data_IF_618771641639
#
_entry.id   IF_618771641639
#
_cell.length_a   1.000
_cell.length_b   1.000
_cell.length_c   1.000
_cell.angle_alpha   90.00
_cell.angle_beta   90.00
_cell.angle_gamma   90.00
#
_symmetry.space_group_name_H-M   'P 1'
#
loop_
_entity.id
_entity.type
_entity.pdbx_description
1 polymer ?
#
# COMPACT_ATOMS: atom_id res chain seq x y z
N UNK A 1 0.70 10.63 10.93
CA UNK A 1 -0.50 10.65 9.65
C UNK A 1 -0.22 9.00 8.45
N UNK A 2 -1.03 8.70 8.58
CA UNK A 2 -0.37 7.38 7.31
C UNK A 2 -0.93 8.01 6.04
N UNK A 3 -0.25 8.17 5.19
CA UNK A 3 -0.10 8.52 3.45
C UNK A 3 0.22 7.28 2.80
N UNK A 4 0.42 8.14 1.57
CA UNK A 4 1.38 7.34 0.77
C UNK A 4 2.33 8.24 -0.29
N UNK A 5 3.37 7.55 -1.02
CA UNK A 5 4.49 8.66 -1.16
C UNK A 5 4.59 7.71 -2.65
N UNK A 6 5.13 7.95 -3.89
CA UNK A 6 5.51 7.73 -4.97
C UNK A 6 6.88 7.57 -4.63
N UNK A 7 7.89 5.87 -4.80
CA UNK A 7 9.20 6.00 -4.83
C UNK A 7 9.54 6.38 -6.23
N UNK A 8 10.04 7.21 -6.22
CA UNK A 8 11.26 7.69 -7.41
C UNK A 8 12.35 7.22 -7.58
N UNK A 9 12.89 6.73 -8.12
CA UNK A 9 14.65 6.13 -8.03
C UNK A 9 14.91 7.54 -8.17
N UNK A 10 16.60 7.74 -8.14
CA UNK A 10 17.50 8.19 -7.86
C UNK A 10 17.01 10.17 -7.75
N UNK A 11 15.71 10.10 -7.26
CA UNK A 11 15.62 11.46 -6.47
C UNK A 11 16.02 11.56 -5.19
N UNK A 12 16.37 12.68 -5.13
CA UNK A 12 17.28 13.29 -3.55
C UNK A 12 16.74 13.21 -2.43
N UNK A 13 17.11 12.70 -1.44
CA UNK A 13 15.87 12.43 -0.63
C UNK A 13 15.41 13.42 0.31
N UNK A 14 15.92 14.90 -0.20
CA UNK A 14 15.23 16.41 0.38
C UNK A 14 14.03 16.27 -0.60
N UNK A 15 13.90 15.60 -1.72
CA UNK A 15 12.49 15.81 -2.30
C UNK A 15 11.42 14.89 -2.22
N UNK A 16 11.87 13.53 -1.12
CA UNK A 16 10.87 12.86 -0.44
C UNK A 16 10.17 13.42 0.64
N UNK A 17 8.75 13.18 1.23
CA UNK A 17 8.26 13.77 2.23
C UNK A 17 9.03 12.95 3.46
N UNK A 18 9.42 14.36 4.28
CA UNK A 18 9.70 14.43 5.54
C UNK A 18 8.95 12.88 6.30
N UNK A 19 9.28 12.57 7.25
CA UNK A 19 8.73 11.33 7.61
C UNK A 19 9.29 9.95 7.63
N UNK A 20 8.70 8.77 8.25
CA UNK A 20 9.03 7.46 8.42
C UNK A 20 8.63 6.82 7.11
N UNK A 21 9.30 6.49 6.26
CA UNK A 21 8.84 5.41 5.09
C UNK A 21 9.17 4.46 5.47
N UNK A 22 8.05 3.75 4.99
CA UNK A 22 7.75 2.39 4.83
C UNK A 22 7.55 1.41 3.19
N UNK A 23 8.35 0.83 2.95
CA UNK A 23 8.06 0.08 1.93
C UNK A 23 7.33 -1.02 1.74
N UNK A 24 6.29 -0.90 0.88
CA UNK A 24 4.84 -1.93 0.92
C UNK A 24 5.66 -2.42 -0.47
N UNK A 25 6.50 -2.93 -1.13
CA UNK A 25 6.53 -3.43 -2.14
C UNK A 25 6.64 -5.22 -2.10
N UNK A 26 6.17 -5.68 -2.90
CA UNK A 26 6.00 -7.64 -3.02
C UNK A 26 6.97 -8.27 -2.88
N UNK A 27 8.01 -7.90 -2.68
CA UNK A 27 9.77 -8.40 -2.39
C UNK A 27 10.10 -8.15 -0.63
N UNK A 28 9.06 -7.05 -0.20
CA UNK A 28 9.67 -7.02 1.31
C UNK A 28 8.39 -7.98 2.06
N UNK A 29 8.59 -7.98 3.46
CA UNK A 29 8.16 -8.64 4.82
C UNK A 29 6.85 -7.99 5.38
N UNK A 30 6.65 -6.31 4.76
CA UNK A 30 5.67 -5.53 5.39
C UNK A 30 4.07 -6.20 5.39
N UNK A 31 3.63 -5.99 6.10
CA UNK A 31 1.97 -6.59 6.49
C UNK A 31 1.11 -5.74 5.81
N UNK A 32 1.37 -4.82 4.91
CA UNK A 32 0.72 -4.28 3.78
C UNK A 32 0.88 -4.85 2.48
N UNK A 33 2.09 -5.36 2.73
CA UNK A 33 1.94 -6.13 0.83
C UNK A 33 1.52 -6.61 0.21
N UNK A 34 1.16 -6.60 -1.13
CA UNK A 34 0.52 -7.31 -2.06
C UNK A 34 1.28 -8.52 -2.03
N UNK A 35 0.62 -9.74 -2.90
CA UNK A 35 0.98 -11.12 -3.51
C UNK A 35 2.05 -10.73 -4.74
N UNK A 36 3.05 -11.50 -4.66
CA UNK A 36 4.03 -11.43 -6.23
C UNK A 36 3.12 -11.82 -7.26
N UNK A 37 2.71 -12.25 -6.77
CA UNK A 37 1.67 -13.37 -8.33
C UNK A 37 0.31 -12.56 -8.76
N UNK A 38 -0.12 -11.83 -7.45
CA UNK A 38 -1.05 -11.05 -8.06
C UNK A 38 -0.97 -9.82 -8.56
N UNK A 39 0.34 -9.51 -8.25
CA UNK A 39 1.08 -8.14 -9.16
C UNK A 39 1.16 -8.66 -10.42
N UNK A 40 1.91 -9.74 -10.40
CA UNK A 40 2.47 -10.15 -11.95
C UNK A 40 0.99 -10.08 -12.86
N UNK A 41 -0.11 -10.76 -12.31
CA UNK A 41 -1.16 -10.61 -13.19
C UNK A 41 -1.76 -9.16 -13.67
N UNK A 42 -2.07 -9.20 -13.02
CA UNK A 42 -3.11 -7.40 -12.88
C UNK A 42 -2.13 -6.12 -13.72
N UNK A 43 -0.11 -6.26 -13.79
CA UNK A 43 0.28 -5.79 -14.38
C UNK A 43 0.59 -6.35 -15.92
N UNK A 44 0.05 -7.68 -16.00
CA UNK A 44 0.09 -8.54 -17.27
C UNK A 44 -1.12 -7.91 -17.94
N UNK A 45 -2.32 -7.64 -17.49
CA UNK A 45 -3.30 -6.94 -18.07
C UNK A 45 -3.52 -5.76 -17.28
N UNK A 46 -2.74 -4.51 -17.38
CA UNK A 46 -3.23 -3.34 -16.65
C UNK A 46 -4.49 -2.77 -17.10
N UNK A 47 -4.90 -2.46 -18.56
CA UNK A 47 -6.02 -2.24 -19.53
C UNK A 47 -7.09 -2.63 -19.23
N UNK A 48 -7.17 -4.16 -18.34
CA UNK A 48 -8.20 -4.67 -17.89
C UNK A 48 -9.11 -4.29 -16.78
N UNK A 49 -9.91 -3.88 -16.68
CA UNK A 49 -10.73 -3.34 -15.82
C UNK A 49 -11.12 -4.17 -14.58
N UNK A 50 -11.29 -5.59 -15.40
CA UNK A 50 -12.05 -6.82 -14.45
C UNK A 50 -10.79 -7.61 -14.00
N UNK A 51 -9.44 -6.91 -14.71
CA UNK A 51 -8.16 -7.53 -13.59
C UNK A 51 -7.55 -6.63 -12.71
N UNK A 52 -8.18 -5.16 -13.02
CA UNK A 52 -8.14 -4.46 -11.42
C UNK A 52 -9.10 -5.00 -10.34
N UNK A 53 -10.23 -5.33 -10.48
CA UNK A 53 -11.28 -5.64 -9.97
C UNK A 53 -10.96 -6.96 -9.00
N UNK A 54 -10.28 -8.26 -9.92
CA UNK A 54 -9.87 -9.08 -9.33
C UNK A 54 -8.74 -8.84 -8.53
N UNK A 55 -7.63 -8.38 -8.92
CA UNK A 55 -6.66 -7.90 -8.02
C UNK A 55 -7.31 -7.56 -6.61
N UNK A 56 -7.99 -6.65 -6.56
CA UNK A 56 -8.45 -5.39 -5.61
C UNK A 56 -9.72 -6.40 -4.37
N UNK A 57 -10.21 -7.85 -4.57
CA UNK A 57 -11.24 -8.17 -4.05
C UNK A 57 -10.23 -9.59 -3.41
N UNK A 58 -8.98 -9.72 -4.19
CA UNK A 58 -7.71 -10.73 -3.69
C UNK A 58 -6.98 -9.99 -3.06
N UNK A 59 -6.81 -8.96 -2.58
CA UNK A 59 -5.50 -8.42 -1.77
C UNK A 59 -6.65 -7.70 -0.64
N UNK A 60 -7.57 -7.35 -0.93
CA UNK A 60 -8.40 -7.35 0.30
C UNK A 60 -8.54 -7.94 1.62
N UNK A 61 -8.76 -9.32 0.63
CA UNK A 61 -8.92 -10.61 1.27
C UNK A 61 -7.61 -11.06 1.95
N UNK A 62 -6.45 -10.59 1.13
CA UNK A 62 -5.20 -11.08 1.80
C UNK A 62 -4.87 -10.29 3.15
N UNK A 63 -5.02 -9.07 3.24
CA UNK A 63 -5.20 -8.08 4.67
C UNK A 63 -5.73 -8.76 5.22
N UNK A 64 -7.24 -8.89 4.91
CA UNK A 64 -8.31 -9.53 5.75
C UNK A 64 -7.66 -10.74 6.80
N UNK A 65 -7.03 -11.69 5.92
CA UNK A 65 -6.60 -12.86 6.19
C UNK A 65 -5.55 -12.84 7.28
N UNK A 66 -4.75 -12.02 6.91
CA UNK A 66 -3.27 -11.67 7.58
C UNK A 66 -3.96 -10.91 8.66
N UNK A 67 -4.78 -9.58 8.53
CA UNK A 67 -5.14 -9.14 10.04
C UNK A 67 -5.54 -9.76 11.26
N UNK A 68 -6.52 -11.31 10.70
CA UNK A 68 -6.92 -12.10 11.60
C UNK A 68 -6.09 -12.95 12.20
N UNK A 69 -4.94 -13.31 11.49
CA UNK A 69 -3.86 -14.46 11.83
C UNK A 69 -2.86 -13.46 12.80
N UNK A 70 -2.30 -12.33 12.49
CA UNK A 70 -1.96 -11.42 13.60
C UNK A 70 -2.10 -10.02 13.14
N UNK A 71 -2.62 -9.26 14.23
CA UNK A 71 -3.30 -7.96 14.12
C UNK A 71 -1.89 -7.47 14.42
N UNK A 72 -1.01 -7.33 14.89
CA UNK A 72 0.02 -6.63 16.15
C UNK A 72 0.81 -6.22 15.20
N UNK A 73 1.46 -6.62 13.82
CA UNK A 73 2.10 -5.60 12.93
C UNK A 73 0.86 -4.50 12.28
N UNK A 74 -0.16 -4.72 12.71
CA UNK A 74 -0.76 -3.11 12.15
C UNK A 74 -1.15 -2.34 13.07
N UNK A 75 -1.42 -3.00 14.27
CA UNK A 75 -1.74 -2.20 15.45
C UNK A 75 -0.38 -1.20 15.61
N UNK A 76 0.85 -2.05 15.44
CA UNK A 76 2.01 -0.78 15.39
C UNK A 76 2.10 0.06 14.43
N UNK A 77 1.87 -0.30 13.19
CA UNK A 77 1.82 0.55 12.13
C UNK A 77 1.14 1.69 12.45
N UNK A 78 -0.15 1.57 12.85
CA UNK A 78 -1.48 2.38 13.33
C UNK A 78 -0.75 3.06 14.53
N UNK A 79 -0.26 2.49 15.36
CA UNK A 79 0.19 3.31 16.51
C UNK A 79 1.12 4.32 15.72
N UNK A 80 2.55 3.77 15.47
CA UNK A 80 3.59 4.24 14.57
C UNK A 80 3.15 5.83 13.49
N UNK A 81 1.77 5.65 13.18
CA UNK A 81 0.84 6.29 12.23
C UNK A 81 0.26 7.71 12.89
N UNK A 82 0.14 6.98 14.35
CA UNK A 82 -0.24 8.16 15.46
C UNK A 82 0.96 8.96 16.03
N UNK A 83 2.25 8.74 16.26
CA UNK A 83 2.73 9.23 16.88
C UNK A 83 3.52 10.32 15.41
N UNK A 84 4.14 9.48 14.26
CA UNK A 84 4.42 10.16 13.36
C UNK A 84 3.61 10.27 12.14
N UNK A 85 4.98 10.97 10.86
CA UNK A 85 4.12 10.95 9.56
C UNK A 85 4.64 9.91 8.82
N UNK A 86 3.72 8.99 8.54
CA UNK A 86 4.28 7.90 8.04
C UNK A 86 3.95 7.77 6.72
N UNK A 87 4.69 7.22 5.67
CA UNK A 87 4.74 7.13 4.15
C UNK A 87 5.00 6.02 3.89
N UNK A 88 3.94 5.42 3.33
CA UNK A 88 3.59 3.48 2.37
C UNK A 88 4.37 3.91 0.64
N UNK A 89 5.27 3.52 0.34
CA UNK A 89 6.22 3.43 -0.62
C UNK A 89 5.32 2.62 -1.68
N UNK A 90 4.93 2.76 -2.79
CA UNK A 90 5.11 1.58 -4.10
C UNK A 90 5.83 2.16 -5.21
N UNK A 91 6.40 1.28 -6.01
CA UNK A 91 7.00 1.42 -7.40
C UNK A 91 5.55 1.25 -8.37
N UNK A 92 4.60 0.86 -8.41
CA UNK A 92 3.21 0.44 -8.82
C UNK A 92 2.87 1.06 -9.99
N UNK A 93 2.82 2.46 -9.53
CA UNK A 93 2.59 3.86 -10.79
C UNK A 93 3.87 3.53 -11.78
N UNK A 94 3.98 2.98 -13.18
CA UNK A 94 4.99 2.67 -14.42
C UNK A 94 4.21 3.19 -15.42
N UNK A 95 4.72 2.82 -16.44
CA UNK A 95 4.45 3.53 -17.95
C UNK A 95 3.02 2.10 -18.20
N UNK A 96 3.50 1.18 -16.95
CA UNK A 96 2.53 -0.33 -17.83
C UNK A 96 1.41 0.11 -16.31
N UNK A 97 1.03 0.66 -15.36
CA UNK A 97 0.13 1.17 -14.79
C UNK A 97 0.28 2.97 -14.38
N UNK A 98 -0.21 3.54 -14.78
CA UNK A 98 -0.32 4.99 -14.86
C UNK A 98 -0.79 5.69 -14.22
N UNK A 99 -2.35 4.74 -14.02
CA UNK A 99 -3.33 5.11 -13.65
C UNK A 99 -3.32 4.93 -11.79
N UNK A 100 -2.43 5.81 -10.79
CA UNK A 100 -2.23 5.85 -9.65
C UNK A 100 -3.10 5.32 -8.43
N UNK A 101 -4.59 5.45 -9.27
CA UNK A 101 -5.78 4.93 -8.31
C UNK A 101 -5.64 3.51 -8.44
N UNK A 102 -4.57 2.90 -9.15
CA UNK A 102 -4.70 1.40 -9.30
C UNK A 102 -3.03 0.84 -8.43
N UNK A 103 -3.06 1.65 -8.01
CA UNK A 103 -1.52 1.19 -6.66
C UNK A 103 -2.54 0.33 -5.54
N UNK A 104 -2.04 -0.53 -5.19
CA UNK A 104 -2.25 -1.06 -3.78
C UNK A 104 -2.03 -0.47 -2.67
N UNK A 105 -1.54 0.88 -2.52
CA UNK A 105 -1.29 1.21 -1.17
C UNK A 105 -2.50 2.48 -0.98
N UNK A 106 -3.56 2.50 -2.15
CA UNK A 106 -4.50 2.94 -1.93
C UNK A 106 -5.41 2.35 -1.22
N UNK A 107 -5.16 1.07 -1.73
CA UNK A 107 -6.33 -0.12 -1.50
C UNK A 107 -5.89 -0.69 0.16
N UNK A 108 -4.54 -0.63 0.81
CA UNK A 108 -4.00 -0.07 2.16
C UNK A 108 -4.16 1.09 2.72
N UNK A 109 -4.92 1.70 2.36
CA UNK A 109 -4.67 3.03 3.07
C UNK A 109 -6.61 2.75 3.55
N UNK A 110 -6.70 2.50 2.63
CA UNK A 110 -8.36 1.94 2.47
C UNK A 110 -8.77 1.45 3.79
N UNK A 111 -8.04 -0.03 3.52
CA UNK A 111 -8.13 -0.65 4.55
C UNK A 111 -7.75 -0.78 5.96
N UNK A 112 -6.53 0.40 6.62
CA UNK A 112 -6.22 0.85 7.66
C UNK A 112 -7.39 1.64 8.10
N UNK A 113 -8.13 2.78 6.95
CA UNK A 113 -8.85 3.92 7.78
C UNK A 113 -9.78 2.79 8.15
N UNK A 114 -10.20 1.48 7.30
CA UNK A 114 -11.77 0.57 7.93
C UNK A 114 -11.82 -0.19 9.21
N UNK A 115 -10.32 -0.05 9.99
CA UNK A 115 -9.89 -0.78 10.93
C UNK A 115 -9.77 -0.19 11.94
N UNK A 116 -9.11 1.08 11.28
CA UNK A 116 -8.32 2.13 12.50
C UNK A 116 -9.31 3.49 12.00
N UNK A 117 -10.58 3.98 12.31
CA UNK A 117 -11.18 4.99 11.95
C UNK A 117 -10.81 6.28 12.78
N UNK A 118 -10.21 6.31 13.88
CA UNK A 118 -9.30 6.96 14.23
C UNK A 118 -8.18 7.29 13.85
N UNK A 119 -7.29 7.02 12.72
CA UNK A 119 -5.92 6.76 12.44
C UNK A 119 -6.72 8.25 11.23
N UNK A 120 -5.91 8.94 11.22
CA UNK A 120 -5.60 10.45 10.28
C UNK A 120 -4.90 9.35 8.87
N UNK A 121 -5.47 9.74 7.90
CA UNK A 121 -4.99 9.32 6.47
C UNK A 121 -4.79 10.67 6.00
N UNK A 122 -4.28 10.52 4.70
CA UNK A 122 -4.22 11.30 4.00
C UNK A 122 -3.71 10.57 2.24
N UNK A 123 -4.85 10.86 1.83
CA UNK A 123 -5.01 10.36 -0.17
C UNK A 123 -4.37 10.66 -0.75
#
# INVERSE_FOLDING_TARGET
>A
MLARYSMIRGAPASSLPQGIRQDTRKHTRHVLRPDAEMVAKVLAAADDDGAWRRFEKQYRALLEKRFKADRAPFDELAELARQEDVYLGCNCPTAKNPDVRRCHTSLALAFMHDRYPDLKIKS
#
